data_IF_978115945085
#
_entry.id   IF_978115945085
#
_cell.length_a   1.000
_cell.length_b   1.000
_cell.length_c   1.000
_cell.angle_alpha   90.00
_cell.angle_beta   90.00
_cell.angle_gamma   90.00
#
_symmetry.space_group_name_H-M   'P 1'
#
loop_
_entity.id
_entity.type
_entity.pdbx_description
1 polymer ?
#
# COMPACT_ATOMS: atom_id res chain seq x y z
N UNK A 1 -22.11 -7.78 -10.06
CA UNK A 1 -20.91 -7.35 -9.14
C UNK A 1 -19.71 -6.96 -9.55
N UNK A 2 -19.27 -5.54 -8.70
CA UNK A 2 -18.05 -5.07 -9.14
C UNK A 2 -17.22 -5.75 -8.56
N UNK A 3 -16.13 -5.35 -9.40
CA UNK A 3 -14.83 -5.93 -9.56
C UNK A 3 -13.97 -5.23 -7.92
N UNK A 4 -13.36 -5.76 -7.19
CA UNK A 4 -13.31 -5.48 -5.58
C UNK A 4 -11.37 -5.13 -6.13
N UNK A 5 -11.52 -4.24 -5.21
CA UNK A 5 -10.27 -3.61 -5.25
C UNK A 5 -9.13 -3.63 -4.37
N UNK A 6 -8.23 -4.22 -4.31
CA UNK A 6 -7.12 -4.43 -2.74
C UNK A 6 -5.93 -3.77 -2.89
N UNK A 7 -5.87 -2.60 -2.24
CA UNK A 7 -4.81 -1.54 -2.49
C UNK A 7 -3.50 -2.37 -1.95
N UNK A 8 -2.03 -3.17 -2.08
CA UNK A 8 -1.21 -3.52 -1.98
C UNK A 8 -0.03 -2.25 -1.19
N UNK A 9 0.21 -2.53 0.41
CA UNK A 9 0.68 -1.66 1.05
C UNK A 9 2.00 -2.89 0.95
N UNK A 10 3.30 -2.09 1.08
CA UNK A 10 4.49 -3.17 0.83
C UNK A 10 6.15 -1.95 0.60
N UNK A 11 6.96 -2.34 1.77
CA UNK A 11 7.91 -1.54 1.64
C UNK A 11 9.00 -1.77 0.49
N UNK A 12 8.95 -1.03 -0.31
CA UNK A 12 9.50 -1.55 -1.86
C UNK A 12 9.12 -2.58 -2.66
N UNK A 13 10.34 -2.89 -2.97
CA UNK A 13 10.39 -4.26 -3.91
C UNK A 13 10.36 -5.70 -2.76
N UNK A 14 10.65 -5.26 -1.85
CA UNK A 14 10.93 -7.05 -0.75
C UNK A 14 10.07 -8.08 -1.87
N UNK A 15 8.74 -7.88 -2.03
CA UNK A 15 7.96 -9.03 -2.12
C UNK A 15 7.49 -8.91 -3.51
N UNK A 16 8.65 -8.50 -4.37
CA UNK A 16 8.26 -8.48 -6.11
C UNK A 16 8.49 -10.13 -6.22
N UNK A 17 9.68 -10.73 -5.35
CA UNK A 17 9.28 -12.12 -5.95
C UNK A 17 8.05 -13.30 -5.24
N UNK A 18 7.51 -12.48 -4.65
CA UNK A 18 6.16 -13.08 -4.28
C UNK A 18 4.54 -12.24 -5.18
N UNK A 19 4.66 -11.40 -5.89
CA UNK A 19 3.95 -10.21 -6.40
C UNK A 19 3.08 -11.28 -7.36
N UNK A 20 3.55 -12.42 -8.02
CA UNK A 20 3.05 -13.59 -9.24
C UNK A 20 1.89 -13.81 -8.59
N UNK A 21 2.23 -14.72 -7.37
CA UNK A 21 1.58 -15.68 -6.14
C UNK A 21 0.31 -14.72 -5.61
N UNK A 22 0.58 -13.48 -5.13
CA UNK A 22 -0.63 -13.00 -4.87
C UNK A 22 -1.45 -11.91 -6.01
N UNK A 23 -0.96 -12.12 -7.05
CA UNK A 23 -1.66 -11.03 -8.37
C UNK A 23 -2.78 -12.98 -8.82
N UNK A 24 -2.14 -14.02 -8.72
CA UNK A 24 -2.88 -15.24 -9.32
C UNK A 24 -3.89 -15.45 -8.08
N UNK A 25 -3.40 -15.00 -6.77
CA UNK A 25 -4.41 -15.21 -5.79
C UNK A 25 -5.74 -14.46 -5.93
N UNK A 26 -5.52 -13.24 -6.21
CA UNK A 26 -6.16 -12.01 -6.65
C UNK A 26 -7.68 -12.63 -7.45
N UNK A 27 -6.71 -12.57 -8.69
CA UNK A 27 -7.31 -12.93 -9.97
C UNK A 27 -8.44 -14.05 -9.26
N UNK A 28 -8.71 -15.24 -8.32
CA UNK A 28 -9.54 -16.23 -8.50
C UNK A 28 -10.55 -15.66 -7.98
N UNK A 29 -10.65 -14.19 -7.26
CA UNK A 29 -12.02 -13.57 -6.50
C UNK A 29 -12.34 -12.47 -6.68
N UNK A 30 -12.59 -12.04 -8.23
CA UNK A 30 -13.52 -11.20 -8.76
C UNK A 30 -13.10 -9.81 -8.58
N UNK A 31 -11.39 -9.19 -8.47
CA UNK A 31 -10.55 -8.43 -7.58
C UNK A 31 -9.45 -8.59 -8.33
N UNK A 32 -8.49 -7.08 -8.14
CA UNK A 32 -8.15 -6.88 -8.50
C UNK A 32 -6.70 -5.87 -7.48
N UNK A 33 -5.73 -6.12 -7.71
CA UNK A 33 -4.94 -5.37 -7.69
C UNK A 33 -4.38 -3.87 -7.52
N UNK A 34 -4.36 -3.01 -6.57
CA UNK A 34 -4.02 -1.35 -6.98
C UNK A 34 -3.33 -1.22 -6.24
N UNK A 35 -2.51 -0.08 -6.59
CA UNK A 35 -1.03 0.88 -6.17
C UNK A 35 -1.60 1.95 -6.10
N UNK A 36 -2.03 2.74 -4.45
CA UNK A 36 -2.40 3.58 -3.96
C UNK A 36 -1.51 4.74 -4.56
N UNK A 37 -2.06 6.00 -5.42
CA UNK A 37 -0.71 6.95 -5.51
C UNK A 37 -0.96 8.09 -4.34
N UNK A 38 0.19 8.34 -3.87
CA UNK A 38 0.37 9.64 -3.49
C UNK A 38 1.44 10.45 -3.99
N UNK A 39 1.16 12.26 -3.74
CA UNK A 39 2.47 12.72 -3.83
C UNK A 39 3.35 12.90 -3.37
N UNK A 40 4.64 12.91 -3.75
CA UNK A 40 5.99 13.56 -2.87
C UNK A 40 6.15 14.11 -2.10
N UNK A 41 5.21 15.48 -1.91
CA UNK A 41 4.95 15.93 -0.98
C UNK A 41 4.29 16.02 0.52
N UNK A 42 3.42 15.04 0.12
CA UNK A 42 2.87 14.35 1.11
C UNK A 42 3.18 13.35 1.94
N UNK A 43 4.73 12.50 1.54
CA UNK A 43 5.40 11.88 2.01
C UNK A 43 6.11 12.69 3.99
N UNK A 44 6.24 13.48 3.72
CA UNK A 44 6.98 14.18 4.85
C UNK A 44 6.04 14.47 5.92
N UNK A 45 4.65 14.74 5.42
CA UNK A 45 4.15 15.30 6.64
C UNK A 45 2.87 13.91 6.83
N UNK A 46 3.13 12.93 5.79
CA UNK A 46 2.70 11.37 6.53
C UNK A 46 3.66 10.77 7.44
N UNK A 47 4.87 10.76 7.22
CA UNK A 47 5.66 10.44 8.17
C UNK A 47 5.65 10.81 9.77
N UNK A 48 5.77 12.14 9.81
CA UNK A 48 5.05 13.35 10.95
C UNK A 48 3.83 13.07 11.96
N UNK A 49 2.33 12.84 10.83
CA UNK A 49 1.33 12.53 11.54
C UNK A 49 1.54 11.53 12.27
N UNK A 50 1.80 9.84 11.93
CA UNK A 50 2.47 8.99 12.08
C UNK A 50 3.63 8.58 13.29
N UNK A 51 3.91 9.71 13.84
CA UNK A 51 5.16 9.90 14.73
C UNK A 51 6.55 9.12 14.46
N UNK A 52 6.62 8.59 13.75
CA UNK A 52 7.43 8.04 13.06
C UNK A 52 9.02 8.54 11.90
N UNK A 53 10.51 8.45 13.10
CA UNK A 53 11.39 8.69 12.32
C UNK A 53 12.10 7.93 11.42
N UNK A 54 11.60 7.66 10.46
CA UNK A 54 12.24 6.65 9.42
C UNK A 54 12.87 7.00 8.61
N UNK A 55 14.28 6.25 8.43
CA UNK A 55 15.45 7.14 7.91
C UNK A 55 14.96 6.10 5.97
N UNK A 56 14.30 5.01 6.19
CA UNK A 56 13.93 4.52 4.92
C UNK A 56 12.48 5.31 3.91
N UNK A 57 13.26 5.33 2.31
CA UNK A 57 12.05 6.03 1.43
C UNK A 57 11.07 5.01 1.36
N UNK A 58 11.18 4.17 1.47
CA UNK A 58 10.45 3.22 0.89
C UNK A 58 9.31 2.59 1.75
N UNK A 59 9.90 2.65 3.47
CA UNK A 59 8.83 2.69 4.53
C UNK A 59 8.35 3.97 4.65
N UNK A 60 8.78 5.22 4.04
CA UNK A 60 8.09 7.01 4.05
C UNK A 60 6.99 6.62 3.35
N UNK A 61 7.37 6.11 1.55
CA UNK A 61 6.21 5.84 0.85
C UNK A 61 5.60 5.14 1.32
N UNK A 62 5.18 3.86 1.72
CA UNK A 62 4.37 2.86 2.46
C UNK A 62 3.44 3.93 3.55
N UNK A 63 4.04 4.24 4.01
CA UNK A 63 3.40 5.09 5.72
C UNK A 63 2.55 6.09 4.79
N UNK A 64 2.57 6.98 3.50
CA UNK A 64 2.08 7.73 2.94
C UNK A 64 0.88 7.22 2.46
N UNK A 65 0.91 6.00 1.69
CA UNK A 65 0.01 5.14 1.26
C UNK A 65 -0.55 4.63 1.79
N UNK A 66 -0.50 4.40 2.87
CA UNK A 66 -1.54 3.97 4.12
C UNK A 66 -2.21 5.30 4.53
N UNK A 67 -1.52 6.67 5.10
CA UNK A 67 -2.51 7.19 5.24
C UNK A 67 -3.65 7.88 4.00
N UNK A 68 -3.12 8.10 2.92
CA UNK A 68 -3.97 8.24 1.88
C UNK A 68 -4.94 7.16 1.56
N UNK A 69 -4.80 5.94 1.88
CA UNK A 69 -6.27 5.28 2.04
C UNK A 69 -7.05 5.56 3.65
N UNK A 70 -6.67 5.99 4.33
CA UNK A 70 -7.49 6.62 5.53
C UNK A 70 -8.11 7.72 5.32
N UNK A 71 -7.45 8.71 4.94
CA UNK A 71 -8.19 9.85 4.34
C UNK A 71 -9.05 9.75 3.21
N UNK A 72 -9.24 8.88 2.29
CA UNK A 72 -9.94 8.02 1.50
C UNK A 72 -9.67 8.68 0.30
N UNK A 73 -8.30 9.17 0.13
CA UNK A 73 -8.06 9.79 -1.43
C UNK A 73 -7.23 9.31 -2.59
N UNK A 74 -7.30 7.64 -1.66
CA UNK A 74 -6.98 6.31 -2.77
C UNK A 74 -8.44 5.79 -2.32
N UNK A 75 -8.98 4.84 -3.26
CA UNK A 75 -9.86 4.25 -3.67
C UNK A 75 -9.92 2.49 -3.87
N UNK A 76 -9.92 1.94 -2.15
CA UNK A 76 -9.80 0.50 -2.46
C UNK A 76 -11.08 -0.23 -1.51
N UNK A 77 -11.11 -1.33 -1.37
CA UNK A 77 -12.20 -2.33 -0.79
C UNK A 77 -11.70 -3.17 0.33
N UNK A 78 -10.76 -3.19 -0.14
CA UNK A 78 -9.51 -3.80 0.80
C UNK A 78 -7.98 -3.68 0.85
N UNK A 79 -7.08 -4.09 1.84
CA UNK A 79 -5.76 -3.57 2.18
C UNK A 79 -5.18 -4.60 2.15
N UNK A 80 -4.28 -5.32 0.95
CA UNK A 80 -3.20 -6.14 1.86
C UNK A 80 -1.68 -5.82 2.17
N UNK A 81 -1.76 -6.02 3.43
CA UNK A 81 -0.52 -5.77 3.92
C UNK A 81 0.84 -6.28 4.25
N UNK A 82 1.80 -5.77 3.10
CA UNK A 82 3.35 -7.08 3.08
C UNK A 82 4.39 -5.84 4.33
N UNK A 83 4.38 -6.59 5.36
CA UNK A 83 5.36 -5.78 6.42
C UNK A 83 6.56 -7.17 6.68
N UNK A 84 7.80 -7.05 7.46
CA UNK A 84 8.40 -7.19 7.79
C UNK A 84 8.79 -7.20 9.08
N UNK A 85 7.75 -6.00 9.33
CA UNK A 85 7.80 -5.78 11.12
C UNK A 85 6.77 -6.39 11.51
N UNK A 86 6.83 -7.11 12.98
CA UNK A 86 6.38 -7.80 14.10
C UNK A 86 5.85 -6.94 15.24
#
# INVERSE_FOLDING_TARGET
>A
MDEIKIALLSCGAEYSGVYPEIEKAVNRFNAKLVHPFVDTKDIDDAVADIGMDVASPDLRLMAAKAKALVEKKADADAIFICTCFR
#
